data_IF_539114345815
#
_entry.id   IF_539114345815
#
_cell.length_a   1.000
_cell.length_b   1.000
_cell.length_c   1.000
_cell.angle_alpha   90.00
_cell.angle_beta   90.00
_cell.angle_gamma   90.00
#
_symmetry.space_group_name_H-M   'P 1'
#
loop_
_entity.id
_entity.type
_entity.pdbx_description
1 polymer ?
#
# COMPACT_ATOMS: atom_id res chain seq x y z
N UNK A 1 -13.51 -60.70 -19.80
CA UNK A 1 -14.06 -61.22 -18.39
C UNK A 1 -13.75 -60.28 -17.37
N UNK A 2 -15.61 -60.53 -16.88
CA UNK A 2 -15.99 -59.91 -15.57
C UNK A 2 -15.10 -60.82 -14.60
N UNK A 3 -15.32 -60.25 -13.16
CA UNK A 3 -16.30 -59.61 -13.07
C UNK A 3 -16.38 -58.54 -12.08
N UNK A 4 -17.33 -57.78 -11.26
CA UNK A 4 -18.07 -57.23 -10.37
C UNK A 4 -18.14 -57.78 -8.91
N UNK A 5 -17.66 -56.56 -7.81
CA UNK A 5 -17.83 -56.83 -6.62
C UNK A 5 -18.51 -55.76 -5.96
N UNK A 6 -19.26 -55.96 -4.96
CA UNK A 6 -20.55 -55.17 -4.33
C UNK A 6 -20.44 -54.05 -3.58
N UNK A 7 -21.01 -53.27 -3.55
CA UNK A 7 -21.29 -52.30 -2.39
C UNK A 7 -22.17 -53.15 -0.96
N UNK A 8 -21.64 -52.82 0.02
CA UNK A 8 -22.45 -53.34 1.62
C UNK A 8 -23.39 -51.79 2.03
N UNK A 9 -24.62 -51.94 1.71
CA UNK A 9 -26.05 -50.86 2.57
C UNK A 9 -25.45 -50.11 4.11
N UNK A 10 -26.32 -49.42 3.69
CA UNK A 10 -26.58 -48.62 5.18
C UNK A 10 -27.83 -49.02 5.93
N UNK A 11 -27.88 -48.80 7.75
CA UNK A 11 -28.97 -49.08 8.39
C UNK A 11 -29.43 -48.25 8.70
N UNK A 12 -31.18 -48.33 8.38
CA UNK A 12 -31.71 -46.95 8.91
C UNK A 12 -32.14 -47.39 10.53
N UNK A 13 -32.53 -46.02 10.87
CA UNK A 13 -32.62 -45.86 12.43
C UNK A 13 -34.24 -45.36 12.18
N UNK A 14 -35.16 -45.89 13.49
CA UNK A 14 -37.07 -45.53 13.29
C UNK A 14 -37.03 -44.30 14.22
N UNK A 15 -38.06 -43.94 14.36
CA UNK A 15 -39.22 -42.84 14.46
C UNK A 15 -39.60 -43.62 16.25
N UNK A 16 -39.28 -42.92 17.12
CA UNK A 16 -40.28 -43.27 18.39
C UNK A 16 -41.01 -41.98 19.14
N UNK A 17 -42.23 -42.18 19.25
CA UNK A 17 -43.11 -40.80 18.89
C UNK A 17 -43.66 -41.33 21.04
N UNK A 18 -43.58 -40.93 21.81
CA UNK A 18 -43.92 -40.73 22.82
C UNK A 18 -44.78 -39.71 23.49
N UNK A 19 -46.04 -39.44 23.79
CA UNK A 19 -46.97 -38.86 24.20
C UNK A 19 -47.23 -38.74 25.57
N UNK A 20 -47.05 -37.48 26.74
CA UNK A 20 -47.67 -37.73 27.95
C UNK A 20 -48.08 -35.54 28.01
N UNK A 21 -48.37 -35.62 28.09
CA UNK A 21 -49.72 -35.38 29.13
C UNK A 21 -50.16 -33.77 30.40
N UNK A 22 -50.49 -32.92 30.15
CA UNK A 22 -51.14 -31.86 30.78
C UNK A 22 -51.41 -31.83 32.75
N UNK A 23 -50.54 -31.21 33.09
CA UNK A 23 -50.89 -30.52 34.38
C UNK A 23 -50.97 -29.52 34.07
N UNK A 24 -51.93 -28.44 34.68
CA UNK A 24 -51.72 -26.78 35.13
C UNK A 24 -51.01 -26.75 36.79
N UNK A 25 -50.47 -25.62 37.12
CA UNK A 25 -50.78 -25.46 38.39
C UNK A 25 -50.22 -23.30 38.36
N UNK A 26 -51.12 -22.48 38.57
CA UNK A 26 -50.95 -21.30 38.67
C UNK A 26 -49.89 -20.76 40.19
N UNK A 27 -49.02 -19.53 39.78
CA UNK A 27 -49.26 -18.79 40.94
C UNK A 27 -49.26 -17.39 40.05
N UNK A 28 -49.55 -16.48 40.46
CA UNK A 28 -49.31 -14.93 40.29
C UNK A 28 -48.11 -14.27 41.13
N UNK A 29 -47.27 -13.38 40.70
CA UNK A 29 -46.42 -12.37 41.23
C UNK A 29 -45.80 -11.81 40.07
N UNK A 30 -46.64 -10.15 40.68
CA UNK A 30 -46.02 -9.28 39.92
C UNK A 30 -44.58 -8.93 40.24
N UNK A 31 -43.49 -8.70 39.20
CA UNK A 31 -41.99 -8.57 38.87
C UNK A 31 -41.88 -7.48 38.06
N UNK A 32 -42.43 -6.30 38.95
CA UNK A 32 -41.99 -4.94 38.10
C UNK A 32 -40.32 -4.94 38.21
N UNK A 33 -39.87 -4.30 37.65
CA UNK A 33 -38.49 -4.16 37.57
C UNK A 33 -38.26 -3.69 36.04
N UNK A 34 -38.37 -2.61 35.35
CA UNK A 34 -38.24 -1.81 34.46
C UNK A 34 -36.37 -2.07 34.16
N UNK A 35 -35.58 -2.74 33.17
CA UNK A 35 -33.97 -2.43 32.81
C UNK A 35 -34.66 -1.63 32.08
N UNK A 36 -33.88 -0.43 32.53
CA UNK A 36 -33.52 0.92 31.83
C UNK A 36 -32.70 0.01 30.71
N UNK A 37 -33.04 0.39 29.32
CA UNK A 37 -32.31 0.49 28.09
C UNK A 37 -31.10 1.72 28.01
N UNK A 38 -29.83 1.35 28.99
CA UNK A 38 -29.01 2.15 28.58
C UNK A 38 -28.31 2.09 27.20
N UNK A 39 -28.50 3.14 26.60
CA UNK A 39 -28.44 3.03 24.64
C UNK A 39 -26.26 2.81 24.96
N UNK A 40 -26.15 1.23 24.32
CA UNK A 40 -25.06 1.02 23.99
C UNK A 40 -24.03 2.12 23.21
N UNK A 41 -23.47 3.06 23.91
CA UNK A 41 -22.35 3.80 23.11
C UNK A 41 -21.99 3.01 22.35
N UNK A 42 -22.20 3.12 21.13
CA UNK A 42 -20.95 2.26 19.98
C UNK A 42 -19.84 3.66 19.98
N UNK A 43 -18.87 3.40 20.88
CA UNK A 43 -17.97 3.82 20.90
C UNK A 43 -17.01 3.84 19.26
N UNK A 44 -17.30 5.14 18.66
CA UNK A 44 -15.98 4.29 17.43
C UNK A 44 -14.82 4.56 17.42
N UNK A 45 -14.89 3.07 17.26
CA UNK A 45 -13.01 3.09 16.97
C UNK A 45 -12.63 3.76 15.89
N UNK A 46 -12.07 4.81 16.78
CA UNK A 46 -11.15 5.75 16.04
C UNK A 46 -10.01 4.49 15.48
N UNK A 47 -10.45 4.89 14.01
CA UNK A 47 -9.18 4.01 13.25
C UNK A 47 -7.50 3.35 13.66
N UNK A 48 -6.95 2.87 14.47
CA UNK A 48 -6.16 2.62 15.16
C UNK A 48 -4.93 2.69 14.37
N UNK A 49 -4.04 3.54 14.15
CA UNK A 49 -2.91 4.34 13.39
C UNK A 49 -2.12 2.56 12.85
N UNK A 50 -1.96 2.57 11.86
CA UNK A 50 -1.32 1.40 10.73
C UNK A 50 -0.30 1.84 10.18
N UNK A 51 0.96 2.43 10.37
CA UNK A 51 1.70 2.61 9.20
C UNK A 51 2.86 1.79 8.43
N UNK A 52 3.49 1.95 7.58
CA UNK A 52 4.41 0.65 7.07
C UNK A 52 5.49 1.45 6.93
N UNK A 53 6.87 0.82 6.24
CA UNK A 53 7.78 0.63 5.96
C UNK A 53 7.93 -0.84 4.36
N UNK A 54 7.96 -0.40 3.34
CA UNK A 54 7.85 -0.69 1.95
C UNK A 54 9.15 -0.59 1.13
N UNK A 55 10.34 -1.42 1.44
CA UNK A 55 11.52 -1.70 0.52
C UNK A 55 11.00 -2.35 -0.09
N UNK A 56 11.58 -2.44 -1.28
CA UNK A 56 12.08 -3.00 -2.70
C UNK A 56 13.92 -4.03 -2.50
N UNK A 57 13.82 -5.25 -2.15
CA UNK A 57 15.12 -5.80 -1.75
C UNK A 57 15.73 -6.01 -3.50
N UNK A 58 16.26 -4.87 -4.11
CA UNK A 58 17.28 -4.41 -5.22
C UNK A 58 18.61 -4.04 -4.56
N UNK A 59 19.16 -4.26 -3.12
CA UNK A 59 19.97 -3.97 -2.51
C UNK A 59 19.83 -4.16 -1.16
N UNK A 60 20.86 -3.67 -0.17
CA UNK A 60 20.95 -2.88 1.11
C UNK A 60 20.76 -1.72 1.47
N UNK A 61 19.81 -1.08 2.40
CA UNK A 61 19.44 0.00 2.75
C UNK A 61 20.55 1.08 2.49
N UNK A 62 20.32 2.04 2.40
CA UNK A 62 21.20 3.35 1.99
C UNK A 62 20.54 4.29 2.72
N UNK A 63 20.96 5.61 3.03
CA UNK A 63 20.83 6.46 3.78
C UNK A 63 19.43 7.07 3.77
N UNK A 64 18.66 7.23 2.24
CA UNK A 64 17.34 7.95 2.37
C UNK A 64 16.36 7.03 2.20
N UNK A 65 17.15 5.54 2.41
CA UNK A 65 16.01 4.34 2.50
C UNK A 65 16.05 4.41 4.00
N UNK A 66 16.52 4.67 4.92
CA UNK A 66 17.11 4.65 6.71
C UNK A 66 16.09 6.03 7.25
N UNK A 67 16.06 6.83 6.30
CA UNK A 67 15.49 8.33 6.74
C UNK A 67 13.80 7.89 6.69
N UNK A 68 13.50 7.14 5.50
CA UNK A 68 11.96 6.69 5.26
C UNK A 68 11.75 5.68 6.19
N UNK A 69 12.33 4.45 6.82
CA UNK A 69 12.45 3.85 7.75
C UNK A 69 11.76 4.26 8.96
N UNK A 70 12.95 5.30 9.49
CA UNK A 70 12.93 6.05 10.74
C UNK A 70 11.54 6.62 10.90
N UNK A 71 11.02 7.74 9.77
CA UNK A 71 10.07 8.22 9.76
C UNK A 71 9.04 7.27 10.18
N UNK A 72 8.77 6.96 9.40
CA UNK A 72 7.39 5.93 8.85
C UNK A 72 7.30 5.32 10.07
N UNK A 73 8.22 4.97 11.10
CA UNK A 73 8.66 3.87 12.56
C UNK A 73 8.02 4.97 13.14
N UNK A 74 8.43 6.78 13.33
CA UNK A 74 8.24 7.68 14.50
C UNK A 74 6.97 8.04 14.20
N UNK A 75 6.61 8.18 12.98
CA UNK A 75 5.06 8.58 13.14
C UNK A 75 4.41 7.27 13.44
N UNK A 76 4.44 6.05 13.17
CA UNK A 76 3.41 5.17 14.17
C UNK A 76 3.28 5.04 15.52
N UNK A 77 4.70 5.02 16.38
CA UNK A 77 5.10 5.51 17.65
C UNK A 77 4.53 6.83 18.02
N UNK A 78 4.65 7.67 17.34
CA UNK A 78 3.60 8.99 17.75
C UNK A 78 2.68 9.16 18.13
N UNK A 79 1.97 8.20 17.52
CA UNK A 79 0.54 7.83 17.29
C UNK A 79 -0.06 6.61 18.33
N UNK A 80 0.89 6.28 19.19
CA UNK A 80 0.84 5.09 19.38
C UNK A 80 0.52 4.12 18.73
N UNK A 81 0.41 3.80 17.42
CA UNK A 81 -0.02 2.92 16.26
C UNK A 81 1.13 1.56 16.05
N UNK A 82 0.64 0.60 15.20
CA UNK A 82 1.11 -0.28 14.94
C UNK A 82 2.43 0.15 13.46
N UNK A 83 3.54 -0.27 13.44
CA UNK A 83 4.27 -0.14 12.33
C UNK A 83 4.52 -1.53 11.75
N UNK A 84 4.46 -2.12 10.64
CA UNK A 84 4.47 -2.96 9.54
C UNK A 84 5.91 -3.01 8.53
N UNK A 85 6.65 -4.12 8.67
CA UNK A 85 7.53 -4.28 7.52
C UNK A 85 6.95 -5.01 6.20
N UNK A 86 6.87 -4.64 5.09
CA UNK A 86 6.80 -4.96 4.01
C UNK A 86 7.62 -5.29 2.23
N UNK A 87 8.30 -6.06 2.04
CA UNK A 87 9.58 -6.48 1.58
C UNK A 87 8.58 -6.55 0.04
N UNK A 88 9.21 -5.54 -0.82
CA UNK A 88 8.24 -5.55 -2.37
C UNK A 88 9.44 -6.18 -3.42
N UNK A 89 9.13 -7.44 -3.50
CA UNK A 89 9.96 -8.47 -3.94
C UNK A 89 9.13 -8.88 -5.70
N UNK A 90 7.93 -8.26 -5.50
CA UNK A 90 7.12 -8.64 -6.97
C UNK A 90 7.76 -8.46 -8.35
N UNK A 91 8.80 -7.74 -8.13
CA UNK A 91 9.81 -7.56 -9.78
C UNK A 91 11.11 -8.59 -9.39
N UNK A 92 11.08 -9.92 -9.04
CA UNK A 92 11.60 -10.97 -8.72
C UNK A 92 13.42 -10.55 -10.11
N UNK A 93 13.34 -10.32 -11.32
CA UNK A 93 14.47 -9.94 -12.16
C UNK A 93 15.59 -8.54 -11.16
N UNK A 94 14.61 -7.71 -10.83
CA UNK A 94 15.45 -6.77 -10.36
C UNK A 94 15.98 -7.08 -8.57
N UNK A 95 15.32 -7.96 -7.76
CA UNK A 95 15.14 -8.46 -6.75
C UNK A 95 17.00 -9.10 -6.03
N UNK A 96 17.57 -8.61 -5.66
CA UNK A 96 18.71 -9.27 -4.97
C UNK A 96 18.23 -10.27 -4.28
N UNK A 97 19.07 -11.80 -4.32
CA UNK A 97 18.96 -12.49 -3.30
C UNK A 97 19.61 -12.56 -1.97
N UNK A 98 18.65 -12.94 -1.17
CA UNK A 98 19.17 -12.39 0.28
C UNK A 98 18.82 -11.40 0.72
N UNK A 99 18.83 -10.19 0.19
CA UNK A 99 18.85 -8.69 0.12
C UNK A 99 17.67 -8.43 1.25
N UNK A 100 16.31 -8.56 1.24
CA UNK A 100 15.27 -8.77 1.95
C UNK A 100 15.50 -9.04 3.18
N UNK A 101 16.01 -10.42 3.75
CA UNK A 101 16.81 -10.65 4.92
C UNK A 101 17.43 -9.58 5.30
N UNK A 102 18.96 -9.29 4.49
CA UNK A 102 19.43 -8.28 4.58
C UNK A 102 19.08 -6.95 5.65
N UNK A 103 18.15 -6.58 4.50
CA UNK A 103 17.12 -5.10 5.20
C UNK A 103 16.78 -5.57 6.61
N UNK A 104 16.25 -6.52 6.84
CA UNK A 104 15.52 -6.55 7.99
C UNK A 104 16.39 -6.65 9.23
N UNK A 105 17.58 -7.58 9.17
CA UNK A 105 18.76 -7.46 9.84
C UNK A 105 19.22 -6.03 9.97
N UNK A 106 19.23 -4.84 8.88
CA UNK A 106 19.85 -3.41 9.07
C UNK A 106 18.71 -2.77 9.94
N UNK A 107 16.90 -3.00 9.95
CA UNK A 107 16.55 -2.47 10.49
C UNK A 107 16.11 -3.03 12.12
N UNK A 108 16.73 -4.12 12.38
CA UNK A 108 16.78 -4.69 13.82
C UNK A 108 18.06 -3.86 14.43
N UNK A 109 19.39 -3.77 13.41
CA UNK A 109 20.75 -3.31 14.07
C UNK A 109 20.37 -1.51 14.51
N UNK A 110 19.20 -0.87 13.75
CA UNK A 110 18.62 0.33 13.97
C UNK A 110 17.53 0.16 15.32
N UNK A 111 16.87 -0.82 15.49
CA UNK A 111 16.22 -1.64 16.79
C UNK A 111 14.84 -0.31 16.62
N UNK A 112 14.81 -0.42 14.56
CA UNK A 112 13.49 -0.02 13.84
C UNK A 112 12.58 -1.40 14.05
N UNK A 113 11.92 -2.42 14.61
CA UNK A 113 11.48 -3.45 14.76
C UNK A 113 9.56 -3.41 14.47
N UNK A 114 9.51 -4.28 13.54
CA UNK A 114 8.06 -4.53 13.14
C UNK A 114 7.64 -5.25 14.57
N UNK A 115 5.93 -4.82 13.85
CA UNK A 115 5.22 -5.12 15.31
C UNK A 115 4.44 -6.34 14.85
N UNK A 116 4.28 -6.74 13.83
CA UNK A 116 3.69 -8.29 13.05
C UNK A 116 5.49 -8.99 12.14
N UNK A 117 5.07 -9.84 11.71
CA UNK A 117 5.71 -10.83 11.27
C UNK A 117 6.43 -9.83 9.68
N UNK A 118 7.18 -9.69 9.05
CA UNK A 118 7.44 -8.89 7.98
C UNK A 118 6.56 -9.77 6.73
N UNK A 119 5.79 -8.90 5.76
CA UNK A 119 5.07 -9.68 4.71
C UNK A 119 6.48 -9.54 3.58
N UNK A 120 5.91 -10.60 2.51
CA UNK A 120 6.49 -10.70 1.40
C UNK A 120 5.50 -10.91 0.11
N UNK A 121 5.47 -9.52 -0.61
CA UNK A 121 4.87 -9.23 -1.80
C UNK A 121 4.61 -10.76 -3.06
N UNK A 122 5.74 -11.14 -3.08
CA UNK A 122 6.09 -12.57 -3.99
C UNK A 122 5.42 -13.87 -3.59
N UNK A 123 4.70 -13.86 -2.18
CA UNK A 123 4.19 -14.78 -1.21
C UNK A 123 2.32 -14.16 -1.61
N UNK A 124 2.01 -13.01 -2.32
CA UNK A 124 0.49 -13.07 -2.06
C UNK A 124 0.11 -12.85 -3.50
N UNK A 125 0.48 -13.42 -4.49
CA UNK A 125 0.04 -13.31 -5.98
C UNK A 125 -1.56 -13.29 -5.85
N UNK A 126 -2.31 -13.94 -5.00
CA UNK A 126 -3.25 -14.74 -5.13
C UNK A 126 -4.44 -13.56 -5.16
N UNK A 127 -4.01 -12.57 -4.19
CA UNK A 127 -4.50 -11.20 -3.73
C UNK A 127 -4.68 -10.34 -4.93
N UNK A 128 -3.22 -10.45 -5.79
CA UNK A 128 -3.45 -9.48 -7.20
C UNK A 128 -4.32 -9.60 -7.61
N UNK A 129 -4.39 -11.04 -8.13
CA UNK A 129 -4.89 -11.95 -9.09
C UNK A 129 -6.67 -11.82 -8.98
N UNK A 130 -6.98 -11.46 -7.86
CA UNK A 130 -8.40 -11.60 -7.35
C UNK A 130 -8.22 -9.92 -7.58
N UNK A 131 -8.18 -8.76 -7.19
CA UNK A 131 -8.11 -7.15 -7.24
C UNK A 131 -8.38 -6.97 -8.86
N UNK A 132 -7.27 -8.08 -9.95
CA UNK A 132 -7.20 -7.74 -11.15
C UNK A 132 -8.69 -7.99 -11.89
N UNK A 133 -9.18 -9.40 -11.19
CA UNK A 133 -10.67 -10.00 -11.93
C UNK A 133 -11.75 -8.99 -11.48
N UNK A 134 -11.31 -8.60 -10.50
CA UNK A 134 -12.31 -7.32 -10.15
C UNK A 134 -12.39 -6.15 -11.10
N UNK A 135 -11.26 -5.63 -10.86
CA UNK A 135 -11.18 -4.53 -11.76
C UNK A 135 -11.63 -5.13 -13.63
N UNK A 136 -11.19 -6.21 -13.78
CA UNK A 136 -12.08 -6.34 -15.30
C UNK A 136 -13.25 -6.57 -15.54
N UNK A 137 -13.98 -7.61 -14.89
CA UNK A 137 -15.51 -8.02 -14.38
C UNK A 137 -15.89 -6.03 -14.64
N UNK A 138 -15.28 -5.41 -13.50
CA UNK A 138 -16.00 -3.63 -13.30
C UNK A 138 -15.75 -2.89 -14.53
N UNK A 139 -15.21 -3.28 -15.69
CA UNK A 139 -14.90 -2.95 -16.77
C UNK A 139 -13.93 -1.84 -16.81
N UNK A 140 -12.53 -1.66 -15.57
CA UNK A 140 -12.04 -0.64 -15.35
C UNK A 140 -10.62 -0.96 -15.79
N UNK A 141 -10.31 -2.30 -16.03
CA UNK A 141 -9.24 -3.09 -16.61
C UNK A 141 -9.39 -3.53 -17.77
N UNK A 142 -8.19 -3.54 -18.41
CA UNK A 142 -8.47 -4.04 -20.20
C UNK A 142 -7.06 -4.64 -20.79
N UNK A 143 -6.99 -6.08 -21.44
CA UNK A 143 -5.60 -6.49 -22.10
C UNK A 143 -4.87 -5.23 -22.92
N UNK A 144 -3.82 -5.30 -22.93
CA UNK A 144 -3.00 -4.14 -23.74
C UNK A 144 -1.84 -4.78 -24.49
N UNK A 145 -1.52 -4.90 -25.57
CA UNK A 145 -0.61 -5.52 -26.80
C UNK A 145 1.20 -4.41 -26.75
N UNK A 146 0.11 -3.24 -26.58
CA UNK A 146 0.98 -2.05 -26.72
C UNK A 146 2.40 -1.86 -26.05
N UNK A 147 3.50 -1.84 -27.59
CA UNK A 147 5.34 -1.73 -26.32
C UNK A 147 5.84 -0.25 -26.25
N UNK A 148 6.77 -0.18 -25.66
CA UNK A 148 6.67 1.55 -25.30
C UNK A 148 7.40 2.40 -27.04
N UNK A 149 7.65 1.26 -27.80
CA UNK A 149 8.05 1.80 -29.17
C UNK A 149 6.34 2.28 -29.76
N UNK A 150 5.57 1.28 -29.42
CA UNK A 150 3.89 2.29 -30.00
C UNK A 150 3.55 3.44 -29.55
N UNK A 151 3.84 3.44 -28.30
CA UNK A 151 3.70 4.58 -27.04
C UNK A 151 4.44 5.78 -27.89
N UNK A 152 5.60 5.61 -28.48
CA UNK A 152 6.53 6.74 -28.85
C UNK A 152 6.66 6.80 -30.16
N UNK A 153 5.84 6.28 -31.19
CA UNK A 153 5.17 6.53 -32.18
C UNK A 153 4.19 7.59 -31.97
N UNK A 154 3.13 6.84 -31.60
CA UNK A 154 2.03 7.75 -31.76
C UNK A 154 2.20 8.76 -30.79
N UNK A 155 3.01 9.06 -29.73
CA UNK A 155 3.53 10.90 -29.65
C UNK A 155 4.40 11.32 -30.11
N UNK A 156 5.54 10.88 -31.22
CA UNK A 156 6.03 11.66 -32.41
C UNK A 156 5.26 12.10 -33.43
N UNK A 157 4.12 11.16 -33.86
CA UNK A 157 3.39 11.83 -35.00
C UNK A 157 2.30 12.77 -35.08
N UNK A 158 1.93 12.69 -33.22
CA UNK A 158 1.69 14.71 -33.34
C UNK A 158 2.51 15.78 -32.25
N UNK A 159 3.87 15.51 -32.98
CA UNK A 159 4.73 16.44 -32.91
C UNK A 159 4.87 16.28 -30.81
N UNK A 160 4.91 15.44 -30.27
CA UNK A 160 5.77 15.54 -29.10
C UNK A 160 6.82 14.45 -28.98
N UNK A 161 8.00 15.21 -28.90
CA UNK A 161 9.35 14.24 -28.85
C UNK A 161 9.33 13.92 -27.79
N UNK A 162 9.88 12.63 -27.38
CA UNK A 162 9.92 12.37 -26.10
C UNK A 162 11.39 12.94 -25.26
N UNK A 163 10.96 13.04 -23.82
CA UNK A 163 12.30 13.67 -23.19
C UNK A 163 12.78 12.77 -22.47
N UNK A 164 14.16 12.65 -22.59
CA UNK A 164 14.73 12.32 -21.42
C UNK A 164 14.33 11.94 -20.23
N UNK A 165 14.17 10.72 -19.60
CA UNK A 165 14.02 10.35 -17.96
C UNK A 165 12.52 10.83 -18.14
N UNK A 166 11.87 11.32 -19.07
CA UNK A 166 10.29 11.28 -18.76
C UNK A 166 9.35 10.25 -19.40
N UNK A 167 8.29 9.44 -18.50
CA UNK A 167 7.22 8.91 -19.25
C UNK A 167 6.18 9.57 -20.19
N UNK A 168 5.84 9.13 -21.00
CA UNK A 168 5.04 9.37 -22.09
C UNK A 168 3.55 8.91 -21.66
N UNK A 169 2.88 9.99 -21.07
CA UNK A 169 1.20 9.00 -20.64
C UNK A 169 1.01 7.66 -21.96
N UNK A 170 0.16 7.01 -21.99
CA UNK A 170 -0.36 6.13 -22.50
C UNK A 170 -1.98 6.42 -23.17
N UNK A 171 -1.51 6.69 -24.66
CA UNK A 171 -2.95 7.72 -25.05
C UNK A 171 -4.34 6.04 -25.28
N UNK A 172 -4.03 5.55 -24.36
CA UNK A 172 -5.60 4.61 -24.47
C UNK A 172 -5.94 3.28 -25.60
N UNK A 173 -5.07 3.11 -26.88
CA UNK A 173 -4.85 3.07 -27.99
C UNK A 173 -5.54 1.55 -27.81
N UNK A 174 -5.34 0.42 -26.71
CA UNK A 174 -5.96 -0.13 -26.77
C UNK A 174 -7.61 -0.43 -25.99
N UNK A 175 -7.73 0.10 -25.65
CA UNK A 175 -9.03 0.84 -24.75
C UNK A 175 -10.41 -0.04 -25.86
N UNK A 176 -11.24 -0.73 -25.09
CA UNK A 176 -12.08 -1.39 -25.83
C UNK A 176 -13.23 -0.48 -26.46
N UNK A 177 -13.57 0.66 -25.98
CA UNK A 177 -14.25 1.85 -27.04
C UNK A 177 -13.50 2.30 -28.45
N UNK A 178 -12.31 2.12 -28.29
CA UNK A 178 -11.87 2.52 -29.83
C UNK A 178 -11.68 1.27 -31.12
N UNK A 179 -12.76 0.14 -30.39
CA UNK A 179 -12.80 -1.06 -31.17
C UNK A 179 -11.51 -2.13 -31.86
N UNK A 180 -10.02 -1.61 -30.70
CA UNK A 180 -9.24 -2.07 -31.24
C UNK A 180 -9.43 -3.90 -30.83
N UNK A 181 -8.58 -4.63 -31.43
CA UNK A 181 -8.70 -5.90 -31.41
C UNK A 181 -8.45 -6.51 -29.81
N UNK A 182 -9.09 -6.94 -29.03
CA UNK A 182 -8.72 -7.70 -27.73
C UNK A 182 -7.48 -8.28 -28.05
N UNK A 183 -6.36 -7.73 -27.36
CA UNK A 183 -4.73 -8.44 -27.10
C UNK A 183 -4.87 -9.92 -26.77
N UNK A 184 -4.27 -10.42 -27.56
CA UNK A 184 -3.96 -12.04 -27.35
C UNK A 184 -2.72 -11.96 -26.38
N UNK A 185 -2.83 -13.10 -25.69
CA UNK A 185 -1.65 -13.55 -24.37
C UNK A 185 -0.38 -13.51 -25.45
N UNK A 186 0.96 -13.32 -24.80
CA UNK A 186 1.05 -12.82 -23.81
C UNK A 186 0.66 -11.25 -23.59
N UNK A 187 0.10 -10.49 -22.92
CA UNK A 187 0.35 -9.05 -22.98
C UNK A 187 -0.10 -8.42 -21.94
N UNK A 188 0.18 -6.96 -21.41
CA UNK A 188 0.08 -6.57 -19.72
C UNK A 188 -1.70 -6.37 -20.11
N UNK A 189 -1.75 -6.27 -18.61
CA UNK A 189 -3.16 -5.22 -18.43
C UNK A 189 -2.67 -3.72 -17.76
N UNK A 190 -3.89 -2.81 -17.76
CA UNK A 190 -4.28 -1.34 -17.76
C UNK A 190 -5.44 -1.36 -16.95
N UNK A 191 -5.05 -0.05 -16.17
CA UNK A 191 -5.93 0.70 -15.76
C UNK A 191 -6.60 1.35 -16.69
N UNK A 192 -7.91 1.69 -16.39
CA UNK A 192 -8.61 2.58 -17.80
C UNK A 192 -9.36 3.80 -16.77
N UNK A 193 -8.16 4.46 -17.05
CA UNK A 193 -8.23 5.92 -15.66
C UNK A 193 -9.01 6.61 -15.88
N UNK A 194 -9.86 6.68 -17.25
CA UNK A 194 -10.92 7.77 -17.46
C UNK A 194 -12.17 7.01 -17.26
N UNK A 195 -12.33 6.12 -16.91
CA UNK A 195 -13.62 5.37 -16.14
C UNK A 195 -13.40 5.00 -14.79
N UNK A 196 -12.11 4.68 -14.45
CA UNK A 196 -11.67 5.25 -12.67
C UNK A 196 -12.00 6.38 -12.23
N UNK A 197 -11.88 7.77 -13.17
CA UNK A 197 -12.11 9.21 -12.76
C UNK A 197 -13.22 9.62 -12.73
N UNK A 198 -14.24 8.98 -13.34
CA UNK A 198 -16.26 8.90 -13.79
C UNK A 198 -16.72 8.68 -12.65
N UNK A 199 -15.57 7.32 -11.89
CA UNK A 199 -16.50 6.48 -10.81
C UNK A 199 -15.97 7.35 -8.91
N UNK A 200 -15.00 7.71 -9.53
CA UNK A 200 -14.25 8.16 -8.30
C UNK A 200 -14.84 9.24 -6.79
N UNK A 201 -15.26 9.36 -5.52
CA UNK A 201 -15.83 9.81 -5.14
C UNK A 201 -15.25 11.56 -5.39
N UNK A 202 -16.61 11.98 -5.27
CA UNK A 202 -16.66 13.68 -6.02
C UNK A 202 -17.03 14.58 -5.17
N UNK A 203 -16.86 14.14 -3.47
CA UNK A 203 -17.51 14.74 -2.05
C UNK A 203 -16.29 15.87 -1.60
N UNK A 204 -16.16 16.33 -1.70
CA UNK A 204 -14.67 17.14 -0.64
C UNK A 204 -14.41 17.19 0.82
N UNK A 205 -15.44 16.05 1.25
CA UNK A 205 -15.27 15.47 2.42
C UNK A 205 -14.63 14.65 2.57
N UNK A 206 -14.20 13.86 1.24
CA UNK A 206 -13.48 12.81 1.25
C UNK A 206 -12.25 13.03 1.45
N UNK A 207 -11.22 12.15 1.71
CA UNK A 207 -9.75 12.19 2.07
C UNK A 207 -9.16 12.61 0.32
N UNK A 208 -9.76 12.14 -0.68
CA UNK A 208 -9.38 12.35 -1.86
C UNK A 208 -11.12 12.61 -2.84
N UNK A 209 -10.69 13.27 -3.44
CA UNK A 209 -12.14 13.34 -4.39
C UNK A 209 -11.90 14.18 -5.95
N UNK A 210 -12.67 13.64 -6.55
CA UNK A 210 -12.86 14.21 -8.20
C UNK A 210 -13.49 15.63 -8.40
N UNK A 211 -12.52 16.57 -8.96
CA UNK A 211 -13.58 17.93 -9.48
C UNK A 211 -13.29 17.73 -10.97
N UNK A 212 -14.20 17.88 -11.73
CA UNK A 212 -13.93 17.93 -13.58
C UNK A 212 -13.04 17.42 -13.98
N UNK A 213 -12.80 15.72 -13.16
CA UNK A 213 -11.30 15.27 -14.38
C UNK A 213 -10.00 15.26 -13.56
N UNK A 214 -10.39 16.76 -12.12
CA UNK A 214 -8.46 16.22 -11.52
C UNK A 214 -9.26 15.66 -10.19
N UNK A 215 -7.95 14.92 -9.78
CA UNK A 215 -7.79 14.00 -8.04
C UNK A 215 -7.34 14.94 -7.28
N UNK A 216 -8.08 15.41 -6.70
CA UNK A 216 -7.23 16.34 -5.51
C UNK A 216 -7.37 15.46 -4.20
N UNK A 217 -6.10 15.57 -3.12
CA UNK A 217 -5.80 15.08 -2.06
C UNK A 217 -4.90 15.93 -0.99
N UNK A 218 -4.80 15.82 0.11
CA UNK A 218 -3.70 16.03 1.06
C UNK A 218 -2.61 15.67 1.20
N UNK A 219 -1.35 15.92 1.21
CA UNK A 219 0.02 15.25 1.92
C UNK A 219 0.03 16.30 3.30
N UNK A 220 0.28 15.56 4.23
CA UNK A 220 0.99 16.09 5.43
C UNK A 220 2.00 17.22 5.57
N UNK A 221 2.86 17.11 4.64
CA UNK A 221 4.16 18.06 4.37
C UNK A 221 3.69 18.77 3.05
N UNK A 222 3.27 18.35 1.79
CA UNK A 222 3.45 18.80 0.52
C UNK A 222 2.26 19.60 0.41
N UNK A 223 1.21 19.76 1.12
CA UNK A 223 0.14 20.45 1.53
C UNK A 223 -0.99 19.70 0.60
N UNK A 224 -1.85 20.95 0.15
CA UNK A 224 -2.80 20.29 -1.06
C UNK A 224 -2.30 20.32 -2.78
N UNK A 225 -2.91 18.67 -3.17
CA UNK A 225 -2.35 18.22 -4.52
C UNK A 225 -3.04 18.07 -5.53
N UNK A 226 -3.29 18.08 -7.02
CA UNK A 226 -3.95 18.03 -7.63
C UNK A 226 -3.69 17.20 -8.92
N UNK A 227 -4.15 16.33 -9.57
CA UNK A 227 -3.52 15.97 -10.80
C UNK A 227 -4.52 15.21 -11.48
N UNK A 228 -4.54 15.39 -12.75
CA UNK A 228 -5.29 14.70 -13.83
C UNK A 228 -4.81 13.72 -14.30
N UNK A 229 -4.73 12.27 -13.39
CA UNK A 229 -4.29 11.04 -13.79
C UNK A 229 -3.73 10.22 -15.39
N UNK A 230 -5.48 10.70 -16.17
CA UNK A 230 -5.46 10.35 -17.16
C UNK A 230 -4.80 11.31 -18.37
N UNK A 231 -4.52 12.55 -18.01
CA UNK A 231 -3.95 13.56 -19.00
C UNK A 231 -2.10 13.22 -18.39
N UNK A 232 -1.73 12.87 -16.98
CA UNK A 232 0.03 13.26 -16.77
C UNK A 232 0.40 11.61 -16.72
N UNK A 233 -0.08 10.42 -17.24
CA UNK A 233 0.33 9.31 -16.89
C UNK A 233 -0.26 8.47 -17.78
N UNK A 234 -2.05 8.62 -18.26
CA UNK A 234 -2.30 7.54 -18.89
C UNK A 234 -3.20 6.71 -18.15
N UNK A 235 -3.35 5.30 -19.30
CA UNK A 235 -3.67 4.02 -18.64
C UNK A 235 -2.45 3.18 -17.91
N UNK A 236 -2.06 3.29 -16.51
CA UNK A 236 -1.03 2.79 -16.27
C UNK A 236 -1.21 0.94 -16.15
N UNK A 237 0.22 0.22 -15.84
CA UNK A 237 0.00 -0.97 -16.26
C UNK A 237 -0.42 -1.59 -14.86
N UNK A 238 -0.87 -2.71 -14.33
CA UNK A 238 -1.39 -3.58 -13.26
C UNK A 238 -0.63 -5.00 -13.60
N UNK A 239 -0.59 -5.86 -14.27
CA UNK A 239 -0.16 -6.17 -14.66
C UNK A 239 1.07 -6.47 -16.25
N UNK A 240 1.90 -6.93 -16.25
CA UNK A 240 3.21 -6.88 -16.91
C UNK A 240 2.91 -8.06 -18.63
N UNK A 241 3.10 -8.20 -19.40
CA UNK A 241 3.64 -8.83 -20.24
C UNK A 241 4.11 -10.14 -20.19
N UNK A 242 5.19 -10.44 -19.35
CA UNK A 242 5.80 -11.36 -18.61
C UNK A 242 4.96 -12.05 -17.40
N UNK A 243 4.06 -11.28 -17.28
CA UNK A 243 3.30 -11.93 -15.96
C UNK A 243 3.57 -11.60 -14.55
N UNK A 244 4.54 -10.49 -14.66
CA UNK A 244 5.00 -9.87 -13.39
C UNK A 244 3.83 -8.92 -12.94
N UNK A 245 3.55 -8.83 -11.66
CA UNK A 245 2.63 -8.07 -11.23
C UNK A 245 3.20 -6.65 -10.90
N UNK A 246 2.33 -5.56 -11.30
CA UNK A 246 3.19 -3.96 -11.58
C UNK A 246 2.84 -3.50 -10.01
N UNK A 247 4.19 -2.89 -9.34
CA UNK A 247 3.85 -2.04 -8.13
C UNK A 247 2.84 -1.24 -7.98
N UNK A 248 2.02 -0.64 -9.06
CA UNK A 248 0.95 0.50 -8.22
C UNK A 248 -0.47 -0.75 -7.58
N UNK A 249 -0.25 -2.17 -8.70
CA UNK A 249 -1.51 -2.83 -8.17
C UNK A 249 -1.14 -3.96 -6.74
N UNK A 250 0.51 -4.11 -6.42
CA UNK A 250 0.66 -4.70 -5.41
C UNK A 250 0.68 -4.02 -3.85
N UNK A 251 1.11 -2.54 -3.88
CA UNK A 251 1.34 -1.58 -2.97
C UNK A 251 -0.14 -1.27 -2.98
N UNK A 252 -1.50 -1.13 -3.23
CA UNK A 252 -2.49 -0.83 -3.33
C UNK A 252 -2.83 -2.23 -2.43
N UNK A 253 -3.09 -2.85 -3.16
CA UNK A 253 -4.17 -4.42 -2.70
C UNK A 253 -3.34 -4.73 -1.38
N UNK A 254 -1.87 -4.65 -1.07
CA UNK A 254 -1.60 -4.81 0.08
C UNK A 254 -1.93 -3.80 1.21
N UNK A 255 -1.62 -2.59 1.07
CA UNK A 255 -1.82 -1.71 1.94
C UNK A 255 -3.57 -1.71 2.48
N UNK A 256 -4.42 -1.64 1.56
CA UNK A 256 -5.68 -2.58 1.57
C UNK A 256 -6.06 -3.50 2.81
N UNK A 257 -4.84 -4.33 2.57
CA UNK A 257 -5.13 -5.80 2.94
C UNK A 257 -5.03 -5.83 4.47
N UNK A 258 -3.55 -4.80 4.73
CA UNK A 258 -2.90 -5.19 5.93
C UNK A 258 -3.22 -3.99 6.43
N UNK A 259 -4.73 -3.05 6.34
CA UNK A 259 -5.48 -1.71 7.02
C UNK A 259 -4.39 -0.90 7.23
N UNK A 260 -3.64 -0.74 6.34
CA UNK A 260 -2.69 0.58 6.24
C UNK A 260 -3.59 2.11 6.46
N UNK A 261 -3.39 2.74 7.26
CA UNK A 261 -4.42 3.81 7.73
C UNK A 261 -3.23 5.04 6.99
N UNK A 262 -1.77 5.28 7.42
CA UNK A 262 -0.92 5.96 7.05
C UNK A 262 0.29 5.47 6.31
N UNK A 263 -0.05 6.68 5.29
CA UNK A 263 1.87 6.28 4.04
C UNK A 263 2.96 7.12 4.38
N UNK A 264 3.63 6.96 5.52
CA UNK A 264 5.15 7.59 5.24
C UNK A 264 5.58 7.19 4.47
N UNK A 265 6.60 8.33 3.74
CA UNK A 265 7.53 7.54 2.21
C UNK A 265 8.47 8.71 1.71
N UNK A 266 9.14 8.39 1.21
CA UNK A 266 10.45 9.33 0.40
C UNK A 266 9.33 10.11 -0.36
N UNK A 267 9.50 11.42 -0.59
CA UNK A 267 9.49 12.54 -1.64
C UNK A 267 9.18 12.19 -3.57
N UNK A 268 10.25 11.03 -3.70
CA UNK A 268 10.43 10.64 -4.86
C UNK A 268 9.22 9.76 -5.28
N UNK A 269 8.36 9.25 -4.36
CA UNK A 269 7.38 8.64 -4.82
C UNK A 269 6.07 9.30 -4.79
N UNK A 270 6.15 11.16 -4.54
CA UNK A 270 4.49 11.06 -4.44
C UNK A 270 3.86 11.65 -5.73
N UNK A 271 4.54 11.55 -6.91
CA UNK A 271 3.96 11.25 -8.26
C UNK A 271 3.35 9.79 -8.26
N UNK A 272 3.76 8.80 -7.41
CA UNK A 272 2.97 7.62 -7.42
C UNK A 272 1.20 8.09 -6.78
N UNK A 273 1.54 9.15 -6.15
CA UNK A 273 0.41 8.77 -5.03
C UNK A 273 -1.11 9.07 -5.46
N UNK A 274 -1.28 10.16 -7.04
CA UNK A 274 -2.72 10.01 -7.31
C UNK A 274 -2.95 8.78 -8.40
N UNK A 275 -1.89 8.24 -9.06
CA UNK A 275 -2.25 6.66 -9.58
C UNK A 275 -2.69 5.88 -8.24
N UNK A 276 -2.27 5.80 -6.93
CA UNK A 276 -2.77 4.77 -5.90
C UNK A 276 -4.25 5.14 -5.55
N UNK A 277 -4.36 6.37 -5.03
CA UNK A 277 -5.37 6.93 -4.95
C UNK A 277 -6.64 6.40 -6.01
N UNK A 278 -6.43 6.79 -7.22
CA UNK A 278 -7.44 6.54 -8.04
C UNK A 278 -7.84 4.69 -8.19
N UNK A 279 -6.36 4.01 -7.91
CA UNK A 279 -6.64 2.90 -7.89
C UNK A 279 -7.59 1.91 -6.91
N UNK A 280 -6.91 2.90 -5.45
CA UNK A 280 -7.56 2.60 -4.24
C UNK A 280 -9.21 2.51 -4.41
N UNK A 281 -9.78 4.29 -5.06
CA UNK A 281 -10.72 4.51 -5.18
C UNK A 281 -11.57 2.77 -6.50
N UNK A 282 -11.17 2.59 -7.42
CA UNK A 282 -11.35 1.43 -7.82
C UNK A 282 -11.86 0.41 -7.81
N UNK A 283 -10.98 0.40 -6.56
CA UNK A 283 -11.24 -1.38 -5.96
C UNK A 283 -11.88 -1.34 -4.88
N UNK A 284 -12.41 -0.43 -4.34
CA UNK A 284 -13.69 0.27 -3.18
C UNK A 284 -12.56 0.25 -1.52
N UNK A 285 -11.42 0.45 -2.16
CA UNK A 285 -10.43 0.19 -0.98
C UNK A 285 -10.36 1.64 -0.55
N UNK A 286 -10.09 1.54 1.03
CA UNK A 286 -9.78 3.37 1.77
C UNK A 286 -8.58 3.57 1.43
N UNK A 287 -8.51 4.96 1.68
CA UNK A 287 -7.87 6.22 0.79
C UNK A 287 -6.58 6.34 2.30
N UNK A 288 -5.45 6.06 2.44
CA UNK A 288 -4.64 6.49 3.49
C UNK A 288 -4.47 7.69 3.71
N UNK A 289 -3.73 8.06 4.84
CA UNK A 289 -3.42 9.24 5.20
C UNK A 289 -2.05 10.13 4.48
N UNK A 290 -1.19 10.32 3.93
CA UNK A 290 0.09 10.39 3.30
C UNK A 290 0.80 11.26 3.88
N UNK A 291 2.25 11.26 4.27
CA UNK A 291 3.26 11.85 4.47
C UNK A 291 4.33 11.85 3.23
N UNK A 292 5.03 12.73 2.74
CA UNK A 292 6.05 12.42 2.02
C UNK A 292 7.59 13.40 3.06
N UNK A 293 8.18 12.69 3.18
CA UNK A 293 9.64 13.10 3.45
C UNK A 293 10.70 13.79 2.49
N UNK A 294 11.46 14.80 3.09
CA UNK A 294 12.37 15.25 2.24
C UNK A 294 13.38 14.56 1.64
N UNK A 295 13.90 14.30 0.71
CA UNK A 295 14.89 13.66 0.33
C UNK A 295 16.03 14.04 0.38
N UNK A 296 17.06 12.85 0.59
CA UNK A 296 18.34 12.92 1.01
C UNK A 296 19.23 13.10 -0.13
N UNK A 297 20.12 14.20 -0.09
CA UNK A 297 20.55 14.40 -1.22
C UNK A 297 22.02 14.16 -1.45
N UNK A 298 23.19 13.99 -2.18
CA UNK A 298 24.11 13.67 -2.18
C UNK A 298 24.99 15.13 -2.17
N UNK A 299 26.30 14.82 -1.96
CA UNK A 299 26.87 16.49 -2.17
C UNK A 299 26.69 16.93 -3.58
N UNK A 300 26.32 16.15 -4.52
CA UNK A 300 26.31 16.96 -5.77
C UNK A 300 25.14 17.18 -5.84
N UNK A 301 24.09 17.64 -4.86
CA UNK A 301 22.83 17.73 -5.13
C UNK A 301 21.81 16.73 -5.60
N UNK A 302 22.51 15.58 -6.53
CA UNK A 302 21.58 14.75 -7.01
C UNK A 302 20.65 13.38 -5.88
N UNK A 303 19.90 12.98 -5.74
CA UNK A 303 18.92 12.09 -4.66
C UNK A 303 19.88 10.72 -4.57
N UNK A 304 19.75 10.78 -3.29
CA UNK A 304 20.80 9.32 -3.18
C UNK A 304 19.71 7.97 -3.38
N UNK A 305 19.88 7.14 -4.37
CA UNK A 305 19.22 6.02 -4.47
C UNK A 305 20.41 5.27 -4.91
N UNK A 306 19.64 3.66 -4.91
CA UNK A 306 20.63 2.61 -5.51
C UNK A 306 20.92 2.73 -7.12
N UNK A 307 19.90 3.39 -7.93
CA UNK A 307 20.42 3.82 -9.59
C UNK A 307 21.33 4.79 -9.29
N UNK A 308 22.34 5.41 -8.54
CA UNK A 308 22.95 6.38 -8.24
C UNK A 308 24.09 5.82 -7.45
N UNK A 309 24.04 5.13 -7.09
CA UNK A 309 25.32 4.26 -6.68
C UNK A 309 25.65 4.72 -5.08
N UNK A 310 24.47 5.05 -4.93
CA UNK A 310 24.60 5.38 -3.13
C UNK A 310 24.98 3.67 -2.30
N UNK A 311 26.00 4.42 -1.68
CA UNK A 311 26.72 3.39 -0.79
C UNK A 311 25.84 3.04 0.30
N UNK A 312 25.61 1.44 0.08
CA UNK A 312 25.08 0.50 1.61
C UNK A 312 25.28 1.54 2.59
N UNK A 313 23.70 1.47 3.44
CA UNK A 313 24.17 1.87 5.11
C UNK A 313 25.79 1.08 5.63
N UNK A 314 26.52 2.26 6.37
CA UNK A 314 27.30 1.82 7.38
C UNK A 314 26.60 1.16 8.78
N UNK A 315 26.62 0.72 9.32
CA UNK A 315 25.72 0.20 10.46
C UNK A 315 26.87 -0.12 11.39
N UNK A 316 28.37 0.00 11.26
CA UNK A 316 29.72 -0.15 12.17
C UNK A 316 28.74 0.33 13.26
N UNK A 317 28.02 1.76 13.54
CA UNK A 317 27.61 2.35 14.83
C UNK A 317 26.24 2.78 13.61
N UNK A 318 25.28 2.26 14.66
CA UNK A 318 23.65 2.02 14.38
C UNK A 318 23.57 3.59 14.71
N UNK A 319 23.96 4.19 15.85
CA UNK A 319 23.53 5.42 15.99
C UNK A 319 24.12 6.76 15.33
N UNK A 320 25.26 6.37 14.78
CA UNK A 320 25.73 7.54 13.68
C UNK A 320 24.56 7.45 12.77
N UNK A 321 23.91 6.76 11.96
CA UNK A 321 23.17 6.14 10.81
C UNK A 321 21.89 6.73 11.09
N UNK A 322 21.35 6.48 12.33
CA UNK A 322 19.98 6.58 13.12
C UNK A 322 20.25 8.75 13.19
N UNK A 323 21.02 9.18 13.81
CA UNK A 323 21.25 10.96 14.19
C UNK A 323 21.24 11.15 12.38
N UNK A 324 22.55 11.27 11.73
CA UNK A 324 22.00 11.30 10.32
C UNK A 324 20.52 11.47 9.25
N UNK A 325 20.22 10.19 10.21
CA UNK A 325 18.46 10.43 9.06
C UNK A 325 17.83 11.14 9.84
N UNK A 326 17.98 10.96 11.62
CA UNK A 326 17.03 12.44 12.04
C UNK A 326 16.91 13.45 11.56
N UNK A 327 18.40 13.73 11.70
CA UNK A 327 19.12 15.24 10.92
C UNK A 327 18.41 15.49 9.30
N UNK A 328 18.33 14.82 8.92
CA UNK A 328 17.66 14.97 7.57
C UNK A 328 16.04 15.11 7.53
N UNK A 329 15.73 14.74 8.98
CA UNK A 329 14.04 15.27 9.11
C UNK A 329 14.14 16.21 9.75
N UNK A 330 14.96 17.06 10.36
CA UNK A 330 15.11 17.99 11.47
C UNK A 330 14.90 18.06 12.65
N UNK A 331 15.23 16.62 13.09
CA UNK A 331 15.04 16.37 14.50
C UNK A 331 16.25 16.41 14.88
N UNK A 332 16.41 16.24 16.15
CA UNK A 332 17.87 16.97 17.04
C UNK A 332 18.46 15.75 17.05
N UNK A 333 20.19 16.10 16.98
CA UNK A 333 21.29 14.85 17.12
C UNK A 333 20.98 14.67 18.35
N UNK A 334 21.38 13.32 18.87
CA UNK A 334 22.12 12.87 20.32
C UNK A 334 23.51 12.11 20.11
N UNK A 335 23.87 12.17 21.66
CA UNK A 335 25.51 11.56 21.56
C UNK A 335 25.25 10.03 20.52
N UNK A 336 26.71 9.85 19.81
CA UNK A 336 26.68 8.99 19.02
C UNK A 336 27.63 7.74 20.10
N UNK A 337 28.43 7.78 20.92
CA UNK A 337 29.45 7.19 21.54
C UNK A 337 28.45 6.40 22.68
N UNK A 338 27.78 6.64 22.85
CA UNK A 338 26.94 5.41 23.78
C UNK A 338 25.97 4.33 23.10
N UNK A 339 26.06 3.24 22.74
CA UNK A 339 25.43 2.68 21.47
C UNK A 339 24.36 1.93 22.28
N UNK A 340 24.27 1.97 23.80
CA UNK A 340 23.35 1.86 24.98
C UNK A 340 21.88 2.99 24.38
N UNK A 341 22.24 4.18 24.37
CA UNK A 341 21.14 5.29 23.96
C UNK A 341 20.26 5.09 22.74
N UNK A 342 20.56 4.17 21.57
CA UNK A 342 19.63 4.53 20.63
C UNK A 342 18.10 4.10 21.14
N UNK A 343 17.39 3.40 22.36
CA UNK A 343 16.10 3.30 22.73
C UNK A 343 15.87 4.86 23.17
N UNK A 344 16.72 4.99 24.30
CA UNK A 344 16.36 6.84 24.61
C UNK A 344 16.53 7.97 23.37
N UNK A 345 17.08 7.82 22.66
CA UNK A 345 16.92 8.50 21.22
C UNK A 345 16.01 8.31 20.16
N UNK A 346 15.30 6.98 20.28
CA UNK A 346 14.33 7.09 19.59
C UNK A 346 12.90 7.73 20.52
N UNK A 347 13.29 7.24 21.35
CA UNK A 347 11.70 8.25 22.64
C UNK A 347 12.05 9.04 22.21
N UNK A 348 12.69 10.18 22.03
CA UNK A 348 13.16 10.95 22.42
C UNK A 348 12.61 11.62 20.81
N UNK A 349 12.86 11.19 20.01
CA UNK A 349 12.83 11.63 18.48
C UNK A 349 11.00 11.48 18.55
N UNK A 350 10.52 10.39 19.33
CA UNK A 350 9.05 10.40 18.78
C UNK A 350 8.23 11.47 19.77
N UNK A 351 8.89 12.06 20.38
CA UNK A 351 7.93 13.05 21.54
C UNK A 351 8.04 14.51 20.50
N UNK A 352 9.68 14.16 20.02
CA UNK A 352 9.97 15.78 19.03
C UNK A 352 8.90 15.83 17.78
N UNK A 353 8.88 14.42 17.05
CA UNK A 353 8.38 13.91 15.87
C UNK A 353 6.41 14.71 16.01
N UNK A 354 5.81 14.39 17.43
CA UNK A 354 4.51 14.90 17.91
C UNK A 354 4.48 16.21 17.62
N UNK A 355 5.43 17.03 18.30
CA UNK A 355 5.51 19.11 17.99
C UNK A 355 5.73 19.22 16.50
N UNK A 356 6.51 18.06 15.61
CA UNK A 356 6.76 18.73 14.57
C UNK A 356 5.15 19.28 13.71
N UNK A 357 5.36 20.81 13.22
CA UNK A 357 4.07 20.97 12.36
C UNK A 357 4.89 20.75 10.86
N UNK A 358 4.08 19.40 10.05
CA UNK A 358 4.78 19.02 8.46
C UNK A 358 4.75 20.03 7.45
N UNK A 359 3.56 20.66 7.33
CA UNK A 359 3.54 21.92 6.92
C UNK A 359 4.51 22.91 6.72
N UNK A 360 4.82 22.80 7.65
CA UNK A 360 6.03 24.32 7.57
C UNK A 360 7.37 23.54 7.22
N UNK A 361 8.08 22.21 7.27
CA UNK A 361 8.92 21.83 6.62
C UNK A 361 8.67 21.19 5.45
#
# INVERSE_FOLDING_TARGET
>A
MKPAGRRPAQPAFAFHHGHAANRPCGFHRPCTRAARDQPVELALKTSSYTGRFAPSPTGLLHAGSLVAALASWLDARAHQGRWLVRIEDVDAPRCIPGAGQAILRQLAACQLLPDEEPAWQSRRGALYARALAQLERAGLAYPCSCTRKDIASWHAARGHAPVRGQALPYPGLCRPERGAPRAQAPCAWRLHTLRCERKAPAEPSARAFMTNGVLHWHDRRLGAQQQSVSDAVGDFILRRADGLWAYQLAVVVDDAAQGITHVVRGADLADNTPRQILLQSALGAPTPLYLHTPLVLAANGEKLSKQNHAAPLDLSNPMRALNAAAQALGLPAHNTDDADSIPGALAAWVRAWRQMDWAAT
#
